data_IF_480103382465
#
_entry.id   IF_480103382465
#
_cell.length_a   1.000
_cell.length_b   1.000
_cell.length_c   1.000
_cell.angle_alpha   90.00
_cell.angle_beta   90.00
_cell.angle_gamma   90.00
#
_symmetry.space_group_name_H-M   'P 1'
#
loop_
_entity.id
_entity.type
_entity.pdbx_description
1 polymer ?
#
# COMPACT_ATOMS: atom_id res chain seq x y z
N UNK A 1 -55.86 34.36 -32.36
CA UNK A 1 -54.71 34.44 -31.16
C UNK A 1 -53.48 34.02 -31.08
N UNK A 2 -52.55 34.76 -31.92
CA UNK A 2 -51.01 34.21 -32.45
C UNK A 2 -50.48 33.97 -31.17
N UNK A 3 -49.90 32.80 -30.71
CA UNK A 3 -48.54 33.24 -29.31
C UNK A 3 -47.22 33.46 -30.24
N UNK A 4 -46.52 34.37 -29.50
CA UNK A 4 -45.35 35.16 -29.73
C UNK A 4 -44.48 33.83 -29.79
N UNK A 5 -44.02 33.34 -30.84
CA UNK A 5 -42.26 32.55 -30.90
C UNK A 5 -41.11 33.46 -30.66
N UNK A 6 -40.86 33.30 -29.27
CA UNK A 6 -39.57 34.07 -29.51
C UNK A 6 -38.46 32.82 -30.32
N UNK A 7 -37.91 34.17 -31.07
CA UNK A 7 -36.38 33.13 -31.66
C UNK A 7 -35.31 32.73 -30.24
N UNK A 8 -34.08 31.66 -30.61
CA UNK A 8 -33.47 31.33 -29.46
C UNK A 8 -32.19 31.97 -29.74
N UNK A 9 -32.09 32.55 -28.18
CA UNK A 9 -30.96 33.35 -27.88
C UNK A 9 -29.43 33.05 -28.28
N UNK A 10 -29.10 33.35 -29.78
CA UNK A 10 -27.85 33.05 -30.20
C UNK A 10 -27.18 34.33 -29.74
N UNK A 11 -26.65 33.83 -28.25
CA UNK A 11 -25.46 34.08 -27.83
C UNK A 11 -24.86 33.71 -26.52
N UNK A 12 -24.95 32.23 -26.23
CA UNK A 12 -24.50 31.35 -25.36
C UNK A 12 -22.97 31.50 -25.32
N UNK A 13 -21.92 32.38 -24.91
CA UNK A 13 -20.82 32.28 -24.42
C UNK A 13 -20.81 30.90 -24.12
N UNK A 14 -19.94 29.89 -24.26
CA UNK A 14 -19.78 27.97 -24.33
C UNK A 14 -19.04 28.69 -22.79
N UNK A 15 -19.57 27.96 -21.95
CA UNK A 15 -18.64 28.07 -20.48
C UNK A 15 -17.30 27.41 -19.98
N UNK A 16 -17.20 26.97 -21.36
CA UNK A 16 -15.89 26.40 -21.30
C UNK A 16 -15.08 27.49 -22.52
N UNK A 17 -14.17 28.17 -22.09
CA UNK A 17 -13.69 29.33 -22.47
C UNK A 17 -12.45 28.78 -23.30
N UNK A 18 -13.02 28.07 -24.68
CA UNK A 18 -12.03 28.15 -25.74
C UNK A 18 -12.64 29.10 -26.41
N UNK A 19 -12.07 30.32 -26.35
CA UNK A 19 -12.43 31.18 -26.67
C UNK A 19 -12.04 31.74 -28.74
N UNK A 20 -13.03 31.82 -29.72
CA UNK A 20 -12.55 31.78 -31.17
C UNK A 20 -11.78 32.73 -31.20
N UNK A 21 -10.62 33.17 -30.78
CA UNK A 21 -9.00 33.63 -30.70
C UNK A 21 -8.27 33.34 -31.83
N UNK A 22 -8.37 32.28 -32.49
CA UNK A 22 -7.52 31.67 -33.64
C UNK A 22 -7.91 31.53 -34.97
N UNK A 23 -9.38 32.30 -34.85
CA UNK A 23 -9.91 33.19 -36.31
C UNK A 23 -9.43 33.95 -37.37
N UNK A 24 -7.82 34.50 -36.22
CA UNK A 24 -7.21 35.13 -37.82
C UNK A 24 -5.18 34.51 -38.28
N UNK A 25 -5.73 34.27 -38.82
CA UNK A 25 -3.97 33.43 -39.19
C UNK A 25 -2.50 34.64 -39.34
N UNK A 26 -2.38 34.21 -38.18
CA UNK A 26 -0.95 34.99 -38.02
C UNK A 26 0.16 34.23 -38.77
N UNK A 27 1.16 35.07 -39.50
CA UNK A 27 1.80 34.35 -40.59
C UNK A 27 3.24 33.76 -39.84
N UNK A 28 3.56 34.55 -38.64
CA UNK A 28 4.59 34.20 -37.07
C UNK A 28 5.08 33.18 -37.26
N UNK A 29 6.26 32.60 -37.39
CA UNK A 29 6.28 30.69 -37.43
C UNK A 29 6.37 30.54 -35.61
N UNK A 30 6.75 31.55 -34.93
CA UNK A 30 6.63 31.04 -33.28
C UNK A 30 5.34 31.40 -32.93
N UNK A 31 4.27 31.67 -33.42
CA UNK A 31 3.13 31.72 -32.66
C UNK A 31 2.05 30.51 -33.30
N UNK A 32 2.68 30.21 -34.42
CA UNK A 32 2.22 28.71 -35.50
C UNK A 32 3.19 27.52 -34.37
N UNK A 33 3.78 28.13 -33.76
CA UNK A 33 5.17 26.62 -32.95
C UNK A 33 4.01 26.51 -31.55
N UNK A 34 3.94 27.83 -30.84
CA UNK A 34 3.21 27.74 -29.84
C UNK A 34 2.12 27.34 -30.52
N UNK A 35 1.29 27.95 -30.92
CA UNK A 35 -0.31 27.02 -31.46
C UNK A 35 -0.08 25.39 -31.65
N UNK A 36 0.40 24.98 -32.25
CA UNK A 36 0.83 23.42 -32.60
C UNK A 36 1.16 23.25 -30.93
N UNK A 37 1.66 23.02 -29.85
CA UNK A 37 2.04 23.05 -28.59
C UNK A 37 0.67 23.08 -28.18
N UNK A 38 -0.06 24.36 -27.91
CA UNK A 38 -1.39 23.85 -27.15
C UNK A 38 -2.25 23.14 -27.68
N UNK A 39 -2.18 23.04 -29.05
CA UNK A 39 -2.97 21.84 -29.39
C UNK A 39 -2.42 20.68 -29.03
N UNK A 40 -1.34 20.32 -29.02
CA UNK A 40 -0.49 18.73 -28.40
C UNK A 40 -0.50 18.73 -27.20
N UNK A 41 -0.54 19.44 -26.54
CA UNK A 41 -0.51 19.88 -24.84
C UNK A 41 -2.07 19.68 -24.31
N UNK A 42 -3.45 19.91 -25.23
CA UNK A 42 -4.72 19.81 -25.36
C UNK A 42 -4.86 18.46 -25.44
N UNK A 43 -4.53 17.95 -26.56
CA UNK A 43 -4.35 16.26 -26.96
C UNK A 43 -3.90 15.46 -25.94
N UNK A 44 -3.10 15.47 -25.38
CA UNK A 44 -2.18 15.01 -24.40
C UNK A 44 -2.81 14.94 -22.74
N UNK A 45 -4.17 16.13 -22.74
CA UNK A 45 -4.27 16.01 -21.66
C UNK A 45 -5.91 15.34 -21.78
N UNK A 46 -6.64 15.61 -23.02
CA UNK A 46 -8.08 14.75 -23.48
C UNK A 46 -7.43 12.98 -23.72
N UNK A 47 -6.24 12.81 -23.69
CA UNK A 47 -5.91 11.22 -24.05
C UNK A 47 -5.43 10.99 -22.48
N UNK A 48 -5.07 11.73 -21.79
CA UNK A 48 -4.70 11.57 -19.89
C UNK A 48 -6.32 11.22 -19.78
N UNK A 49 -7.33 12.34 -19.74
CA UNK A 49 -8.82 11.69 -19.28
C UNK A 49 -9.44 10.93 -19.76
N UNK A 50 -9.13 10.82 -21.08
CA UNK A 50 -9.52 8.78 -21.53
C UNK A 50 -8.97 7.87 -20.93
N UNK A 51 -7.86 7.66 -21.00
CA UNK A 51 -7.29 7.12 -20.30
C UNK A 51 -7.21 7.01 -18.59
N UNK A 52 -7.89 8.23 -18.14
CA UNK A 52 -8.08 7.42 -16.70
C UNK A 52 -9.89 7.37 -16.60
N UNK A 53 -10.56 7.60 -17.83
CA UNK A 53 -12.00 6.90 -17.78
C UNK A 53 -11.84 5.53 -17.83
N UNK A 54 -11.14 5.02 -18.51
CA UNK A 54 -10.78 3.60 -19.32
C UNK A 54 -10.04 2.91 -17.66
N UNK A 55 -9.66 3.17 -17.60
CA UNK A 55 -8.97 2.58 -16.06
C UNK A 55 -10.43 3.19 -14.59
N UNK A 56 -10.69 3.34 -14.89
CA UNK A 56 -12.43 3.63 -14.12
C UNK A 56 -13.61 2.64 -14.66
N UNK A 57 -13.22 2.46 -15.74
CA UNK A 57 -14.37 1.04 -16.23
C UNK A 57 -13.79 0.03 -15.99
N UNK A 58 -12.12 -0.19 -16.26
CA UNK A 58 -11.54 -1.33 -16.24
C UNK A 58 -11.71 -2.09 -14.55
N UNK A 59 -11.49 -0.90 -13.67
CA UNK A 59 -11.81 -1.01 -11.96
C UNK A 59 -13.59 -1.35 -12.10
N UNK A 60 -14.41 -0.49 -12.53
CA UNK A 60 -15.76 -0.59 -12.56
C UNK A 60 -16.38 -2.34 -12.82
N UNK A 61 -15.41 -2.68 -14.00
CA UNK A 61 -15.85 -4.56 -14.30
C UNK A 61 -14.85 -5.13 -13.40
N UNK A 62 -13.99 -5.28 -12.88
CA UNK A 62 -13.26 -5.84 -11.73
C UNK A 62 -14.31 -5.33 -10.49
N UNK A 63 -14.72 -4.74 -10.18
CA UNK A 63 -15.99 -4.61 -8.69
C UNK A 63 -16.60 -5.42 -8.86
N UNK A 64 -17.89 -5.46 -10.17
CA UNK A 64 -18.79 -6.44 -10.78
C UNK A 64 -18.32 -8.11 -10.72
N UNK A 65 -17.13 -8.32 -11.09
CA UNK A 65 -16.59 -9.64 -10.93
C UNK A 65 -16.36 -10.17 -9.43
N UNK A 66 -15.94 -9.39 -8.90
CA UNK A 66 -15.55 -9.61 -7.37
C UNK A 66 -16.76 -9.70 -6.81
N UNK A 67 -17.79 -9.04 -7.07
CA UNK A 67 -18.93 -8.85 -6.19
C UNK A 67 -19.49 -10.59 -6.84
N UNK A 68 -19.46 -10.74 -8.09
CA UNK A 68 -19.81 -11.99 -9.09
C UNK A 68 -19.41 -13.52 -7.93
N UNK A 69 -18.22 -13.07 -8.11
CA UNK A 69 -17.17 -14.40 -7.15
C UNK A 69 -17.45 -14.55 -5.78
N UNK A 70 -17.81 -13.41 -5.02
CA UNK A 70 -18.59 -13.17 -3.66
C UNK A 70 -19.79 -13.84 -3.60
N UNK A 71 -20.63 -13.65 -4.72
CA UNK A 71 -22.01 -14.70 -4.46
C UNK A 71 -21.98 -15.86 -4.75
N UNK A 72 -21.13 -16.63 -5.78
CA UNK A 72 -20.83 -17.69 -5.94
C UNK A 72 -20.26 -18.13 -4.71
N UNK A 73 -19.25 -17.93 -3.94
CA UNK A 73 -18.77 -17.86 -2.96
C UNK A 73 -19.81 -18.21 -1.70
N UNK A 74 -20.68 -17.32 -1.90
CA UNK A 74 -21.79 -17.07 -0.34
C UNK A 74 -23.10 -18.21 -1.22
N UNK A 75 -22.81 -19.40 -1.70
CA UNK A 75 -23.53 -20.25 -1.80
C UNK A 75 -23.59 -20.91 -0.44
N UNK A 76 -24.32 -20.68 0.85
CA UNK A 76 -24.54 -20.76 2.22
C UNK A 76 -24.75 -22.08 1.85
N UNK A 77 -23.62 -23.24 2.06
CA UNK A 77 -23.14 -24.02 2.66
C UNK A 77 -24.08 -24.30 4.14
N UNK A 78 -25.52 -24.68 4.02
CA UNK A 78 -26.07 -25.04 5.10
C UNK A 78 -24.55 -25.63 5.98
N UNK A 79 -24.13 -25.17 7.33
CA UNK A 79 -23.47 -25.82 7.91
C UNK A 79 -23.96 -26.52 8.83
N UNK A 80 -24.41 -27.86 8.43
CA UNK A 80 -24.94 -29.50 9.49
C UNK A 80 -24.05 -29.16 10.12
N UNK A 81 -23.08 -28.74 11.13
CA UNK A 81 -21.88 -29.41 11.64
C UNK A 81 -21.97 -28.29 13.18
N UNK A 82 -22.09 -28.12 14.18
CA UNK A 82 -21.88 -27.13 15.57
C UNK A 82 -20.19 -27.06 15.31
N UNK A 83 -19.47 -28.04 14.95
CA UNK A 83 -17.85 -28.03 14.89
C UNK A 83 -17.45 -27.03 13.67
N UNK A 84 -18.31 -26.53 12.53
CA UNK A 84 -17.99 -26.29 11.69
C UNK A 84 -18.26 -24.73 11.69
N UNK A 85 -19.30 -24.61 12.62
CA UNK A 85 -19.13 -22.90 12.93
C UNK A 85 -18.37 -22.32 13.92
N UNK A 86 -18.11 -22.98 14.76
CA UNK A 86 -16.53 -22.87 15.46
C UNK A 86 -15.33 -22.58 14.97
N UNK A 87 -14.99 -23.39 14.22
CA UNK A 87 -14.09 -23.41 13.21
C UNK A 87 -13.81 -21.63 12.27
N UNK A 88 -15.02 -21.86 11.77
CA UNK A 88 -14.96 -20.80 11.22
C UNK A 88 -15.10 -19.53 11.78
N UNK A 89 -15.77 -19.42 13.19
CA UNK A 89 -15.90 -18.28 14.39
C UNK A 89 -14.19 -18.25 14.77
N UNK A 90 -13.27 -18.98 14.96
CA UNK A 90 -12.22 -19.19 14.91
C UNK A 90 -11.08 -18.44 14.07
N UNK A 91 -11.16 -19.12 12.78
CA UNK A 91 -10.75 -18.80 11.42
C UNK A 91 -11.44 -16.94 10.94
N UNK A 92 -12.31 -16.34 11.66
CA UNK A 92 -12.69 -15.12 11.45
C UNK A 92 -11.77 -14.46 12.63
N UNK A 93 -11.67 -14.83 13.71
CA UNK A 93 -11.13 -14.37 14.92
C UNK A 93 -9.26 -13.99 14.55
N UNK A 94 -8.89 -14.98 13.81
CA UNK A 94 -7.87 -15.38 13.42
C UNK A 94 -7.32 -14.31 12.31
N UNK A 95 -8.35 -14.36 11.16
CA UNK A 95 -7.89 -13.47 10.33
C UNK A 95 -7.86 -12.04 11.01
N UNK A 96 -9.01 -11.35 11.65
CA UNK A 96 -9.18 -10.41 12.37
C UNK A 96 -7.95 -9.73 13.10
N UNK A 97 -7.04 -10.66 13.87
CA UNK A 97 -5.92 -10.44 14.60
C UNK A 97 -4.77 -10.30 13.50
N UNK A 98 -4.87 -11.04 12.25
CA UNK A 98 -3.99 -11.10 11.24
C UNK A 98 -3.99 -9.50 10.75
N UNK A 99 -4.97 -9.10 10.39
CA UNK A 99 -5.23 -7.79 9.89
C UNK A 99 -4.84 -6.71 10.83
N UNK A 100 -5.29 -7.05 11.85
CA UNK A 100 -4.54 -5.74 13.16
C UNK A 100 -3.41 -5.62 13.09
N UNK A 101 -2.45 -6.75 13.04
CA UNK A 101 -1.34 -6.72 12.84
C UNK A 101 -0.59 -6.34 11.92
N UNK A 102 -1.22 -6.46 10.32
CA UNK A 102 -1.10 -6.01 9.36
C UNK A 102 -1.26 -4.08 9.40
N UNK A 103 -2.02 -3.83 9.93
CA UNK A 103 -2.56 -2.58 9.97
C UNK A 103 -1.47 -2.01 11.12
N UNK A 104 -1.35 -2.47 11.85
CA UNK A 104 0.26 -1.98 12.79
C UNK A 104 1.29 -1.73 12.22
N UNK A 105 1.79 -2.79 11.45
CA UNK A 105 2.72 -3.21 10.39
C UNK A 105 2.90 -1.75 9.97
N UNK A 106 1.82 -1.60 9.08
CA UNK A 106 1.83 -0.73 7.58
C UNK A 106 2.00 0.56 8.65
N UNK A 107 1.52 0.78 9.85
CA UNK A 107 1.78 2.44 10.94
C UNK A 107 3.03 2.34 11.54
N UNK A 108 3.46 1.12 12.01
CA UNK A 108 5.13 1.42 11.78
C UNK A 108 6.11 1.79 10.53
N UNK A 109 6.04 1.47 9.34
CA UNK A 109 6.69 1.59 8.09
C UNK A 109 6.27 2.91 8.36
N UNK A 110 4.78 3.35 7.72
CA UNK A 110 4.47 5.04 7.37
C UNK A 110 5.29 5.86 8.57
N UNK A 111 5.36 5.84 9.58
CA UNK A 111 5.97 5.91 10.89
C UNK A 111 7.60 6.51 10.98
N UNK A 112 7.84 5.06 10.25
CA UNK A 112 9.44 4.88 10.01
C UNK A 112 9.83 6.14 8.62
N UNK A 113 9.22 6.17 7.81
CA UNK A 113 9.33 7.19 6.69
C UNK A 113 9.26 8.65 6.88
N UNK A 114 8.12 8.63 7.63
CA UNK A 114 8.09 10.23 8.47
C UNK A 114 9.15 10.40 9.05
N UNK A 115 9.78 10.25 10.28
CA UNK A 115 10.95 10.50 10.81
C UNK A 115 12.15 10.96 10.01
N UNK A 116 11.99 9.61 9.30
CA UNK A 116 13.53 9.68 8.60
C UNK A 116 13.39 10.73 7.41
N UNK A 117 11.99 11.43 6.89
CA UNK A 117 12.06 12.73 5.83
C UNK A 117 12.26 13.70 6.53
N UNK A 118 11.65 13.93 8.66
CA UNK A 118 11.67 15.08 8.92
C UNK A 118 12.90 15.18 9.55
N UNK A 119 13.81 14.05 9.38
CA UNK A 119 15.24 14.29 10.03
C UNK A 119 16.08 14.72 8.66
N UNK A 120 16.02 14.50 7.61
CA UNK A 120 16.74 14.76 6.90
C UNK A 120 16.32 16.67 5.93
N UNK A 121 15.40 16.85 6.34
CA UNK A 121 14.81 18.34 6.33
C UNK A 121 15.58 19.50 7.40
N UNK A 122 15.58 18.62 8.42
CA UNK A 122 16.20 19.01 9.41
C UNK A 122 17.75 19.34 9.53
N UNK A 123 18.27 18.47 8.95
CA UNK A 123 20.09 18.39 8.38
C UNK A 123 19.85 19.50 7.34
N UNK A 124 18.98 19.67 6.44
CA UNK A 124 19.24 20.85 5.16
C UNK A 124 19.06 22.01 5.80
N UNK A 125 18.41 22.31 6.92
CA UNK A 125 18.25 23.61 7.34
C UNK A 125 18.52 23.94 7.88
N UNK A 126 19.33 23.06 9.11
CA UNK A 126 20.49 23.47 9.66
C UNK A 126 22.24 23.92 9.33
N UNK A 127 22.42 23.16 7.72
CA UNK A 127 23.19 23.36 6.49
C UNK A 127 22.99 24.66 6.24
N UNK A 128 22.12 25.19 5.20
CA UNK A 128 21.59 26.33 5.17
C UNK A 128 21.63 27.65 5.93
N UNK A 129 21.56 27.41 7.19
CA UNK A 129 21.54 28.64 8.02
C UNK A 129 23.06 29.06 8.34
N UNK A 130 24.04 27.97 8.89
CA UNK A 130 25.48 28.02 8.55
C UNK A 130 26.20 28.44 7.62
N UNK A 131 25.93 28.48 6.37
CA UNK A 131 26.25 29.33 4.98
C UNK A 131 26.20 30.62 4.91
N UNK A 132 24.88 31.00 5.81
CA UNK A 132 24.20 32.36 5.61
C UNK A 132 24.75 33.07 6.87
N UNK A 133 24.97 32.51 7.95
CA UNK A 133 25.94 33.27 8.56
C UNK A 133 27.26 33.42 8.77
N UNK A 134 27.89 32.95 7.71
CA UNK A 134 29.38 32.61 7.25
C UNK A 134 29.69 33.92 6.49
N UNK A 135 28.41 34.22 5.40
CA UNK A 135 28.46 35.13 4.31
C UNK A 135 28.22 36.46 5.60
N UNK A 136 27.58 36.46 6.36
CA UNK A 136 26.66 37.82 6.95
C UNK A 136 27.98 38.26 8.03
N UNK A 137 29.09 37.35 8.37
CA UNK A 137 30.21 37.67 9.50
C UNK A 137 31.23 38.69 8.35
N UNK A 138 31.33 38.37 7.00
CA UNK A 138 31.89 39.42 6.03
C UNK A 138 31.91 40.87 5.37
N UNK A 139 30.11 40.79 5.36
CA UNK A 139 29.36 42.05 5.28
C UNK A 139 29.26 43.17 6.25
N UNK A 140 29.76 43.09 7.24
CA UNK A 140 29.35 43.37 8.73
C UNK A 140 30.99 44.63 8.92
N UNK A 141 31.56 45.35 8.20
CA UNK A 141 31.67 46.74 8.39
C UNK A 141 31.32 47.53 7.39
N UNK A 142 30.76 48.59 7.24
CA UNK A 142 30.21 49.64 7.26
C UNK A 142 28.78 49.92 7.30
N UNK A 143 27.94 50.92 7.40
CA UNK A 143 26.59 51.84 7.87
C UNK A 143 25.56 51.20 8.89
N UNK A 144 26.22 52.16 10.07
CA UNK A 144 25.13 52.31 10.89
C UNK A 144 23.89 53.57 10.30
N UNK A 145 22.90 53.52 10.96
CA UNK A 145 21.98 54.91 10.60
C UNK A 145 20.42 54.86 10.47
N UNK A 146 19.72 54.38 11.53
CA UNK A 146 18.38 54.88 11.17
C UNK A 146 17.37 54.61 10.09
N UNK A 147 16.01 54.98 10.19
CA UNK A 147 14.90 55.21 10.77
C UNK A 147 13.60 54.79 9.89
N UNK A 148 12.63 54.40 11.48
CA UNK A 148 10.59 54.14 11.16
C UNK A 148 10.51 54.81 9.17
N UNK A 149 9.79 54.02 9.07
CA UNK A 149 8.02 54.40 9.24
C UNK A 149 6.62 53.52 8.04
N UNK A 150 5.82 53.44 8.45
CA UNK A 150 4.86 53.04 8.18
C UNK A 150 4.12 53.42 6.71
N UNK A 151 3.34 52.60 6.22
CA UNK A 151 2.59 53.04 5.62
C UNK A 151 1.97 51.57 4.46
N UNK A 152 0.55 51.53 4.63
CA UNK A 152 -0.45 50.99 3.34
C UNK A 152 -0.38 51.21 2.07
N UNK A 153 -1.24 50.16 1.18
CA UNK A 153 -1.58 50.25 -0.31
C UNK A 153 -1.07 49.20 -0.85
N UNK A 154 -1.71 48.44 -1.77
CA UNK A 154 -2.94 48.81 -2.52
C UNK A 154 -2.38 48.88 -4.01
N UNK A 155 -2.79 47.77 -5.09
CA UNK A 155 -2.90 48.47 -6.58
C UNK A 155 -1.67 48.56 -6.63
N UNK A 156 -0.94 47.65 -8.78
CA UNK A 156 -2.10 47.18 -9.67
C UNK A 156 -1.12 47.25 -10.96
N UNK A 157 -1.14 45.96 -11.23
CA UNK A 157 -1.40 46.07 -12.92
C UNK A 157 0.70 45.94 -13.69
N UNK A 158 0.71 45.37 -14.35
CA UNK A 158 1.11 45.44 -15.72
C UNK A 158 2.84 45.34 -15.75
N UNK A 159 2.88 44.76 -16.82
CA UNK A 159 3.90 44.83 -17.96
C UNK A 159 5.57 45.17 -17.20
N UNK A 160 6.79 45.07 -17.68
CA UNK A 160 6.64 44.31 -19.47
C UNK A 160 8.42 44.42 -19.55
N UNK A 161 9.10 43.59 -20.46
CA UNK A 161 10.56 43.97 -21.06
C UNK A 161 11.64 43.34 -20.34
N UNK A 162 12.22 42.38 -20.83
CA UNK A 162 13.99 42.72 -21.54
C UNK A 162 14.08 41.71 -22.42
N UNK A 163 14.08 42.07 -23.82
CA UNK A 163 15.24 42.86 -23.71
C UNK A 163 16.71 41.61 -24.18
N UNK A 164 16.70 42.01 -25.36
CA UNK A 164 18.74 41.46 -25.65
C UNK A 164 18.68 40.25 -26.12
N UNK A 165 20.33 40.25 -26.97
CA UNK A 165 19.72 40.25 -28.38
C UNK A 165 20.59 39.08 -29.45
N UNK A 166 20.82 39.48 -30.81
CA UNK A 166 21.74 39.12 -31.70
C UNK A 166 22.05 37.67 -32.02
N UNK A 167 21.82 37.11 -33.35
CA UNK A 167 23.06 36.28 -34.35
C UNK A 167 22.58 36.46 -35.31
N UNK A 168 22.39 36.75 -36.15
CA UNK A 168 23.04 36.56 -37.76
C UNK A 168 22.92 34.84 -38.07
N UNK A 169 21.95 34.58 -39.02
CA UNK A 169 22.67 33.60 -40.10
C UNK A 169 21.22 33.86 -40.90
N UNK A 170 22.02 34.18 -42.50
CA UNK A 170 22.03 33.83 -44.12
C UNK A 170 19.75 33.55 -44.16
N UNK A 171 19.68 34.20 -45.28
CA UNK A 171 18.78 33.66 -46.43
C UNK A 171 19.17 33.22 -47.46
N UNK A 172 18.64 31.46 -47.46
CA UNK A 172 19.32 30.66 -48.78
C UNK A 172 18.13 31.21 -49.84
N UNK A 173 18.76 31.74 -51.04
CA UNK A 173 18.55 32.22 -52.08
C UNK A 173 17.12 30.57 -52.67
N UNK A 174 16.28 31.31 -53.24
CA UNK A 174 15.56 30.70 -54.04
C UNK A 174 16.23 30.41 -55.44
N UNK A 175 16.25 28.97 -56.38
CA UNK A 175 16.06 29.24 -57.13
C UNK A 175 15.44 29.70 -58.30
N UNK A 176 15.98 31.01 -59.22
CA UNK A 176 15.25 31.70 -60.27
C UNK A 176 15.54 31.50 -61.51
N UNK A 177 14.83 30.02 -62.35
CA UNK A 177 15.16 29.58 -63.55
C UNK A 177 15.39 31.06 -64.34
N UNK A 178 16.65 31.12 -65.17
CA UNK A 178 17.22 31.78 -66.03
C UNK A 178 16.93 31.07 -67.24
N UNK A 179 15.93 31.53 -68.22
CA UNK A 179 15.37 31.59 -69.34
C UNK A 179 16.53 32.19 -70.31
N UNK A 180 17.09 30.97 -71.30
CA UNK A 180 18.28 31.26 -71.97
C UNK A 180 17.99 32.65 -73.16
N UNK A 181 18.04 33.67 -73.43
CA UNK A 181 18.21 34.71 -74.23
C UNK A 181 19.67 34.42 -74.83
N UNK A 182 19.04 34.20 -76.21
CA UNK A 182 20.23 34.12 -77.56
C UNK A 182 20.30 35.88 -77.73
N UNK A 183 21.54 36.17 -77.41
CA UNK A 183 21.97 37.74 -78.16
C UNK A 183 22.84 37.08 -79.30
N UNK A 184 22.68 37.77 -79.90
CA UNK A 184 23.30 37.84 -81.37
C UNK A 184 24.75 38.11 -81.24
N UNK A 185 25.68 37.69 -82.07
CA UNK A 185 26.61 38.06 -82.40
C UNK A 185 27.11 39.70 -83.11
N UNK A 186 27.57 40.54 -82.78
CA UNK A 186 27.79 41.75 -83.12
C UNK A 186 29.80 41.85 -83.24
N UNK A 187 29.78 41.34 -84.62
CA UNK A 187 31.30 41.63 -84.82
C UNK A 187 31.64 42.97 -84.07
N UNK A 188 32.92 43.15 -83.85
CA UNK A 188 33.51 43.84 -83.64
C UNK A 188 35.26 43.57 -83.57
N UNK A 189 35.32 44.61 -84.66
CA UNK A 189 36.81 44.79 -85.50
C UNK A 189 38.35 44.99 -84.35
N UNK A 190 39.30 44.13 -84.51
CA UNK A 190 40.13 43.61 -84.06
C UNK A 190 41.08 45.39 -84.03
N UNK A 191 41.74 45.19 -82.63
CA UNK A 191 43.41 45.68 -82.39
C UNK A 191 43.55 45.41 -80.59
N UNK A 192 45.22 45.52 -81.28
CA UNK A 192 45.81 45.11 -79.59
C UNK A 192 46.24 43.89 -78.83
N UNK A 193 47.23 42.83 -79.57
CA UNK A 193 47.58 41.42 -78.89
C UNK A 193 48.92 42.30 -78.68
N UNK A 194 48.99 42.20 -76.80
CA UNK A 194 50.30 41.38 -76.48
C UNK A 194 50.58 41.70 -75.04
N UNK A 195 49.86 42.52 -73.90
CA UNK A 195 50.03 43.25 -73.06
C UNK A 195 48.59 41.98 -72.20
N UNK A 196 47.66 41.47 -72.87
CA UNK A 196 46.40 41.47 -71.82
C UNK A 196 46.49 39.81 -71.42
N UNK A 197 47.75 38.37 -72.47
CA UNK A 197 47.77 37.47 -71.97
C UNK A 197 48.34 36.87 -70.83
N UNK A 198 49.33 37.76 -70.13
CA UNK A 198 49.49 37.77 -68.86
C UNK A 198 49.16 37.89 -67.84
N UNK A 199 47.64 38.74 -67.87
CA UNK A 199 47.02 38.85 -66.59
C UNK A 199 45.51 37.75 -66.62
N UNK A 200 45.41 37.14 -68.08
CA UNK A 200 44.46 35.63 -67.87
C UNK A 200 44.93 34.21 -67.47
N UNK A 201 46.31 34.28 -67.03
CA UNK A 201 46.80 33.43 -66.95
C UNK A 201 47.06 33.30 -64.78
N UNK A 202 47.04 34.19 -64.66
CA UNK A 202 46.94 34.72 -63.32
C UNK A 202 45.48 34.85 -62.56
N UNK A 203 44.49 34.89 -63.24
CA UNK A 203 43.12 34.60 -63.29
C UNK A 203 42.55 33.38 -63.43
N UNK A 204 43.45 32.17 -63.99
CA UNK A 204 42.83 31.24 -63.76
C UNK A 204 43.91 30.37 -63.01
N UNK A 205 44.96 30.45 -62.67
CA UNK A 205 45.66 30.19 -61.53
C UNK A 205 44.96 30.23 -60.14
N UNK A 206 44.52 31.30 -59.75
CA UNK A 206 43.50 32.19 -58.76
C UNK A 206 42.43 31.76 -58.64
N UNK A 207 41.56 31.15 -60.02
CA UNK A 207 40.56 30.60 -59.84
C UNK A 207 40.59 29.41 -59.95
N UNK A 208 41.51 28.23 -59.99
CA UNK A 208 41.50 26.84 -59.75
C UNK A 208 42.41 27.01 -58.10
N UNK A 209 43.34 27.91 -57.44
CA UNK A 209 43.30 27.96 -56.19
C UNK A 209 42.31 28.39 -55.50
N UNK A 210 41.33 28.68 -55.90
CA UNK A 210 39.85 28.95 -54.85
C UNK A 210 38.58 27.51 -54.56
N UNK A 211 39.10 27.06 -56.33
CA UNK A 211 38.76 26.03 -56.43
C UNK A 211 38.92 24.34 -55.53
N UNK A 212 40.01 24.38 -55.41
CA UNK A 212 40.81 23.75 -54.77
C UNK A 212 40.68 23.85 -52.88
N UNK A 213 40.61 25.21 -52.76
CA UNK A 213 40.14 25.76 -51.61
C UNK A 213 38.61 25.14 -51.28
N UNK A 214 37.77 25.57 -51.67
CA UNK A 214 36.50 25.30 -51.90
C UNK A 214 35.74 23.31 -51.75
N UNK A 215 37.16 22.94 -52.37
CA UNK A 215 36.85 21.22 -52.43
C UNK A 215 37.52 20.81 -50.62
N UNK A 216 38.50 21.33 -50.46
CA UNK A 216 38.69 21.39 -49.04
C UNK A 216 38.09 21.90 -47.81
N UNK A 217 37.30 22.44 -48.06
CA UNK A 217 36.04 23.11 -46.72
C UNK A 217 35.11 22.25 -46.89
N UNK A 218 34.67 21.89 -48.72
CA UNK A 218 33.68 20.50 -48.57
C UNK A 218 34.22 19.21 -48.28
N UNK A 219 35.05 18.78 -47.82
CA UNK A 219 35.44 17.47 -47.62
C UNK A 219 35.90 17.78 -46.14
N UNK A 220 36.48 18.52 -45.33
CA UNK A 220 36.29 19.09 -44.18
C UNK A 220 35.22 18.85 -43.78
N UNK A 221 34.05 19.55 -44.08
CA UNK A 221 32.51 19.65 -43.60
C UNK A 221 31.84 18.45 -43.68
N UNK A 222 32.18 17.13 -44.71
CA UNK A 222 31.90 16.07 -44.92
C UNK A 222 32.46 14.99 -43.82
N UNK A 223 34.10 15.42 -43.15
CA UNK A 223 34.54 14.38 -42.53
C UNK A 223 33.99 15.10 -41.42
N UNK A 224 33.79 16.36 -40.80
CA UNK A 224 33.03 16.49 -39.67
C UNK A 224 31.29 16.06 -39.41
N UNK A 225 30.73 16.30 -40.54
CA UNK A 225 29.42 15.76 -40.41
C UNK A 225 29.39 13.85 -40.17
N UNK A 226 30.59 13.26 -40.80
CA UNK A 226 30.96 12.01 -40.59
C UNK A 226 31.24 11.24 -39.40
N UNK A 227 32.55 12.28 -38.63
CA UNK A 227 32.63 12.32 -37.05
C UNK A 227 31.41 12.74 -35.87
N UNK A 228 30.49 13.67 -36.73
CA UNK A 228 29.08 13.70 -35.27
C UNK A 228 28.15 12.44 -35.92
N UNK A 229 27.92 11.99 -36.96
CA UNK A 229 27.31 10.78 -37.31
C UNK A 229 28.03 9.88 -36.32
N UNK A 230 29.43 9.23 -36.62
CA UNK A 230 29.90 8.08 -36.07
C UNK A 230 30.13 7.90 -33.89
N UNK A 231 29.85 9.58 -33.87
CA UNK A 231 29.95 9.88 -32.50
C UNK A 231 28.77 9.76 -31.84
N UNK A 232 27.28 9.95 -32.37
CA UNK A 232 26.16 9.35 -32.19
C UNK A 232 25.70 8.30 -32.15
N UNK A 233 26.45 7.73 -33.50
CA UNK A 233 25.86 5.89 -32.80
C UNK A 233 27.12 5.61 -31.69
N UNK A 234 27.57 6.01 -31.70
CA UNK A 234 28.81 5.39 -29.97
C UNK A 234 27.94 5.64 -29.06
N UNK A 235 27.52 7.27 -29.24
CA UNK A 235 26.83 7.27 -27.75
C UNK A 235 25.54 6.60 -27.84
N UNK A 236 24.64 6.14 -28.91
CA UNK A 236 23.48 5.25 -28.61
C UNK A 236 23.75 3.27 -28.69
N UNK A 237 24.82 2.73 -29.17
CA UNK A 237 25.58 1.95 -28.72
C UNK A 237 26.05 1.80 -27.02
N UNK A 238 26.05 2.69 -26.40
CA UNK A 238 26.62 2.73 -25.13
C UNK A 238 25.67 3.02 -24.26
N UNK A 239 24.45 3.59 -24.68
CA UNK A 239 23.23 3.64 -23.88
C UNK A 239 22.87 2.01 -24.07
N UNK A 240 22.65 1.34 -25.38
CA UNK A 240 21.55 0.28 -25.91
C UNK A 240 22.33 -0.95 -24.45
N UNK A 241 23.93 -0.54 -24.26
CA UNK A 241 24.96 -1.63 -23.53
C UNK A 241 24.34 -0.88 -22.24
N UNK A 242 23.89 -0.11 -21.81
CA UNK A 242 23.69 0.20 -20.32
C UNK A 242 22.58 -0.13 -20.05
N UNK A 243 21.67 -0.24 -21.28
CA UNK A 243 19.95 -0.07 -20.96
C UNK A 243 20.45 -2.08 -20.79
N UNK A 244 21.00 -2.43 -22.06
CA UNK A 244 21.18 -4.04 -21.25
C UNK A 244 21.30 -5.20 -20.09
N UNK A 245 22.56 -3.76 -19.84
CA UNK A 245 23.46 -4.24 -18.01
C UNK A 245 22.13 -4.15 -16.90
N UNK A 246 21.60 -3.15 -16.88
CA UNK A 246 20.55 -2.81 -16.48
C UNK A 246 19.08 -3.38 -16.13
N UNK A 247 19.08 -4.34 -17.32
CA UNK A 247 18.02 -5.02 -17.57
C UNK A 247 18.29 -6.53 -16.75
N UNK A 248 19.64 -6.94 -17.46
CA UNK A 248 20.31 -7.88 -16.71
C UNK A 248 20.34 -7.96 -14.57
N UNK A 249 20.55 -6.71 -14.53
CA UNK A 249 20.74 -6.48 -12.84
C UNK A 249 19.49 -6.09 -12.51
N UNK A 250 18.41 -6.16 -13.18
CA UNK A 250 16.94 -5.82 -12.72
C UNK A 250 16.59 -7.41 -12.47
N UNK A 251 16.93 -8.24 -13.57
CA UNK A 251 16.49 -9.57 -13.38
C UNK A 251 17.01 -10.60 -12.67
N UNK A 252 18.42 -10.34 -12.40
CA UNK A 252 19.36 -10.55 -11.40
C UNK A 252 19.06 -10.86 -9.89
N UNK A 253 18.59 -9.56 -9.46
CA UNK A 253 17.58 -8.97 -8.53
C UNK A 253 16.31 -9.55 -8.39
N UNK A 254 15.68 -9.70 -9.06
CA UNK A 254 14.32 -10.63 -9.33
C UNK A 254 14.32 -12.02 -8.81
N UNK A 255 15.47 -12.60 -9.46
CA UNK A 255 15.43 -13.87 -9.01
C UNK A 255 15.95 -13.87 -8.23
N UNK A 256 17.22 -13.18 -7.72
CA UNK A 256 18.03 -13.38 -6.01
C UNK A 256 16.65 -13.43 -4.53
N UNK A 257 15.57 -12.38 -4.99
CA UNK A 257 14.38 -12.36 -4.14
C UNK A 257 13.54 -13.21 -4.14
N UNK A 258 13.17 -14.06 -5.81
CA UNK A 258 12.49 -14.90 -5.88
C UNK A 258 13.29 -16.38 -4.72
N UNK A 259 14.44 -16.51 -5.27
CA UNK A 259 15.15 -17.31 -4.46
C UNK A 259 15.11 -17.16 -3.07
N UNK A 260 15.23 -15.57 -2.31
CA UNK A 260 14.71 -15.41 -0.52
C UNK A 260 13.74 -16.00 -0.50
N UNK A 261 12.72 -15.65 -1.33
CA UNK A 261 11.25 -16.16 -0.60
C UNK A 261 11.04 -17.53 -0.49
N UNK A 262 11.62 -18.34 -2.01
CA UNK A 262 11.61 -19.79 -1.34
C UNK A 262 12.29 -20.40 -0.34
N UNK A 263 13.30 -20.19 0.23
CA UNK A 263 14.07 -20.09 1.16
C UNK A 263 13.48 -19.68 2.24
N UNK A 264 12.60 -18.81 2.66
CA UNK A 264 11.80 -17.83 3.56
C UNK A 264 10.77 -19.09 3.83
N UNK A 265 10.40 -19.59 2.72
CA UNK A 265 8.85 -20.31 2.83
C UNK A 265 9.50 -21.56 3.07
N UNK A 266 10.68 -22.09 2.71
CA UNK A 266 10.95 -24.03 2.84
C UNK A 266 11.53 -23.67 4.61
N UNK A 267 12.71 -22.50 5.08
CA UNK A 267 12.21 -22.65 6.94
C UNK A 267 11.26 -22.03 7.28
N UNK A 268 10.13 -21.55 6.87
CA UNK A 268 8.89 -21.80 7.51
C UNK A 268 8.60 -23.41 8.07
N UNK A 269 7.99 -23.99 6.69
CA UNK A 269 7.90 -25.12 6.98
C UNK A 269 8.17 -26.07 7.58
N UNK A 270 10.16 -26.08 7.54
CA UNK A 270 10.96 -27.11 8.92
C UNK A 270 10.51 -26.34 10.19
N UNK A 271 10.43 -25.36 10.44
CA UNK A 271 9.64 -24.64 11.69
C UNK A 271 8.54 -25.23 11.86
N UNK A 272 7.82 -25.29 11.32
CA UNK A 272 6.33 -25.45 11.85
C UNK A 272 6.41 -27.20 11.87
N UNK A 273 7.09 -27.84 10.92
CA UNK A 273 7.34 -29.39 11.20
C UNK A 273 8.38 -29.24 12.52
N UNK A 274 9.15 -28.85 12.92
CA UNK A 274 10.05 -28.59 14.25
C UNK A 274 9.00 -28.68 15.44
N UNK A 275 8.16 -27.77 15.20
CA UNK A 275 7.17 -27.10 16.41
C UNK A 275 6.19 -28.42 16.38
N UNK A 276 5.55 -29.15 15.13
CA UNK A 276 4.55 -30.24 15.59
C UNK A 276 5.56 -31.67 16.26
N UNK A 277 6.55 -31.41 15.58
CA UNK A 277 7.49 -33.07 16.46
C UNK A 277 7.73 -32.14 18.13
N UNK A 278 8.15 -31.70 18.33
CA UNK A 278 8.14 -31.47 19.55
C UNK A 278 6.35 -31.43 20.65
N UNK A 279 5.68 -30.81 19.67
CA UNK A 279 4.52 -30.81 20.90
C UNK A 279 3.85 -32.39 20.79
N UNK A 280 4.09 -33.37 19.62
CA UNK A 280 3.77 -34.57 19.70
C UNK A 280 4.56 -35.48 20.86
N UNK A 281 6.18 -34.98 20.89
CA UNK A 281 7.10 -35.10 22.41
C UNK A 281 6.67 -35.12 23.23
N UNK A 282 6.17 -33.56 23.38
CA UNK A 282 5.06 -32.93 25.05
C UNK A 282 3.86 -33.95 25.01
N UNK A 283 3.11 -34.45 24.23
CA UNK A 283 2.01 -35.06 24.45
C UNK A 283 2.30 -36.40 24.77
N UNK A 284 3.55 -37.44 24.23
CA UNK A 284 3.73 -38.58 24.49
C UNK A 284 4.59 -38.73 25.67
N UNK A 285 5.27 -37.82 26.24
CA UNK A 285 5.82 -37.73 27.50
C UNK A 285 4.85 -37.23 28.53
N UNK A 286 3.53 -36.35 28.37
CA UNK A 286 2.15 -36.36 29.16
C UNK A 286 1.77 -38.00 29.31
N UNK A 287 1.69 -38.18 28.28
CA UNK A 287 1.26 -39.57 28.73
C UNK A 287 1.41 -40.42 29.14
N UNK A 288 2.82 -40.44 29.11
CA UNK A 288 3.90 -41.61 30.20
C UNK A 288 3.66 -41.12 31.52
N UNK A 289 3.53 -39.98 31.82
CA UNK A 289 3.62 -39.39 33.11
C UNK A 289 2.55 -39.81 33.60
N UNK A 290 0.91 -39.82 32.64
CA UNK A 290 -0.20 -39.91 33.41
C UNK A 290 -0.87 -42.07 33.55
N UNK A 291 0.06 -42.65 32.43
CA UNK A 291 0.12 -44.03 32.55
C UNK A 291 0.61 -44.62 34.17
N UNK A 292 1.62 -43.65 34.62
CA UNK A 292 2.08 -44.32 35.95
C UNK A 292 1.64 -43.67 37.00
N UNK A 293 0.90 -42.96 37.16
CA UNK A 293 -0.67 -42.28 37.92
C UNK A 293 -1.38 -43.26 38.04
N UNK A 294 -1.89 -43.56 37.17
CA UNK A 294 -3.45 -44.54 36.91
C UNK A 294 -2.54 -45.90 37.59
N UNK A 295 -1.26 -46.43 37.20
CA UNK A 295 -1.17 -48.10 37.57
C UNK A 295 -1.23 -47.65 39.02
N UNK A 296 -0.73 -46.33 39.79
CA UNK A 296 -0.43 -46.45 41.68
C UNK A 296 -1.95 -46.04 42.01
N UNK A 297 -2.80 -45.48 40.93
CA UNK A 297 -4.35 -45.34 41.66
C UNK A 297 -4.93 -46.55 41.64
N UNK A 298 -4.60 -47.58 41.17
CA UNK A 298 -5.08 -49.28 40.64
C UNK A 298 -4.50 -49.79 41.83
N UNK A 299 -3.45 -49.91 42.52
CA UNK A 299 -3.14 -50.54 43.55
C UNK A 299 -3.53 -49.91 45.45
N UNK A 300 -4.38 -48.56 45.36
CA UNK A 300 -5.56 -48.81 46.71
C UNK A 300 -6.51 -49.62 46.42
N UNK A 301 -6.41 -50.19 47.19
CA UNK A 301 -7.78 -51.42 47.48
C UNK A 301 -8.61 -50.64 48.03
N UNK A 302 -9.82 -50.85 47.19
CA UNK A 302 -11.15 -50.18 47.73
C UNK A 302 -11.68 -50.53 48.91
N UNK A 303 -10.96 -50.25 49.88
CA UNK A 303 -11.72 -50.49 51.06
C UNK A 303 -12.77 -49.82 51.54
N UNK A 304 -13.66 -49.93 51.17
CA UNK A 304 -15.30 -49.28 50.55
C UNK A 304 -16.22 -49.82 51.01
N UNK A 305 -16.38 -50.83 52.27
CA UNK A 305 -17.10 -51.64 52.55
C UNK A 305 -17.35 -51.96 53.98
N UNK A 306 -16.44 -51.42 54.82
CA UNK A 306 -16.40 -51.98 56.25
C UNK A 306 -16.51 -50.51 57.17
N UNK A 307 -17.66 -49.94 56.46
CA UNK A 307 -18.56 -49.01 57.56
C UNK A 307 -18.99 -49.66 58.35
N UNK A 308 -18.76 -49.88 60.33
CA UNK A 308 -19.47 -50.58 60.35
C UNK A 308 -21.22 -50.24 60.38
N UNK A 309 -21.87 -51.49 60.55
CA UNK A 309 -23.02 -50.97 60.14
C UNK A 309 -23.73 -50.48 61.57
N UNK A 310 -24.71 -49.58 60.98
CA UNK A 310 -25.82 -48.60 62.26
C UNK A 310 -26.50 -49.45 62.71
N UNK A 311 -26.93 -49.04 63.68
CA UNK A 311 -28.73 -49.36 64.37
C UNK A 311 -29.51 -49.05 62.67
N UNK A 312 -30.69 -50.06 62.94
CA UNK A 312 -31.71 -50.53 61.47
C UNK A 312 -31.06 -50.78 60.25
N UNK A 313 -29.33 -51.39 60.24
CA UNK A 313 -28.98 -51.30 59.19
C UNK A 313 -28.42 -50.81 58.09
N UNK A 314 -28.43 -49.24 58.49
CA UNK A 314 -27.90 -48.25 57.31
C UNK A 314 -26.01 -47.91 57.69
N UNK A 315 -25.28 -47.53 56.66
CA UNK A 315 -24.47 -47.16 56.54
C UNK A 315 -24.02 -45.96 56.75
N UNK A 316 -23.26 -45.60 57.02
CA UNK A 316 -22.44 -43.69 57.15
C UNK A 316 -22.41 -42.88 55.25
N UNK A 317 -23.25 -42.53 55.42
CA UNK A 317 -23.01 -41.43 53.90
C UNK A 317 -24.17 -41.99 53.04
N UNK A 318 -24.95 -43.28 53.53
CA UNK A 318 -25.95 -43.56 53.18
C UNK A 318 -27.21 -42.64 52.61
N UNK A 319 -28.10 -42.44 51.54
CA UNK A 319 -28.92 -41.94 51.12
C UNK A 319 -30.24 -42.20 51.71
N UNK A 320 -31.35 -41.44 52.89
CA UNK A 320 -32.59 -41.70 53.55
C UNK A 320 -33.71 -41.09 52.89
N UNK A 321 -34.52 -40.75 53.63
CA UNK A 321 -35.84 -40.69 53.23
C UNK A 321 -36.65 -40.49 54.43
N UNK A 322 -37.35 -39.13 55.19
CA UNK A 322 -38.12 -39.59 56.23
C UNK A 322 -39.46 -39.97 55.87
N UNK A 323 -39.48 -41.10 56.62
CA UNK A 323 -41.24 -42.17 56.52
C UNK A 323 -42.17 -41.55 56.95
N UNK A 324 -41.79 -40.39 58.19
CA UNK A 324 -43.06 -40.04 58.54
C UNK A 324 -42.99 -38.60 58.88
N UNK A 325 -43.81 -37.62 59.51
CA UNK A 325 -43.37 -36.35 60.36
C UNK A 325 -42.59 -36.51 61.41
N UNK A 326 -41.70 -35.79 61.33
CA UNK A 326 -40.54 -35.36 62.54
C UNK A 326 -40.92 -34.20 63.17
N UNK A 327 -41.52 -35.01 64.53
CA UNK A 327 -41.99 -33.35 65.63
C UNK A 327 -40.90 -33.49 66.47
N UNK A 328 -40.25 -32.61 67.14
CA UNK A 328 -39.12 -32.32 68.28
C UNK A 328 -40.39 -31.81 69.55
N UNK A 329 -40.50 -32.03 70.55
CA UNK A 329 -41.26 -31.27 71.30
C UNK A 329 -42.66 -30.94 71.39
N UNK A 330 -43.52 -31.88 70.17
CA UNK A 330 -44.45 -30.97 69.59
C UNK A 330 -44.36 -30.01 68.26
N UNK A 331 -43.28 -29.65 67.92
CA UNK A 331 -42.85 -28.86 66.43
C UNK A 331 -42.12 -29.77 65.39
N UNK A 332 -42.96 -29.52 64.21
CA UNK A 332 -43.13 -29.82 63.24
C UNK A 332 -41.37 -29.92 62.55
N UNK A 333 -40.13 -30.33 62.76
CA UNK A 333 -39.04 -30.21 62.05
C UNK A 333 -39.05 -30.82 60.93
N UNK A 334 -39.18 -31.78 60.54
CA UNK A 334 -39.21 -32.86 59.07
C UNK A 334 -40.25 -33.25 58.60
N UNK A 335 -40.55 -32.90 57.30
CA UNK A 335 -42.01 -33.30 56.92
C UNK A 335 -41.07 -34.81 55.97
N UNK A 336 -42.77 -35.66 55.76
CA UNK A 336 -42.36 -36.88 55.52
C UNK A 336 -42.11 -36.21 53.80
N UNK A 337 -40.96 -37.82 53.75
CA UNK A 337 -40.53 -37.75 52.25
C UNK A 337 -39.50 -36.83 52.07
N UNK A 338 -38.79 -36.08 53.07
CA UNK A 338 -37.73 -35.43 53.11
C UNK A 338 -36.65 -35.99 52.85
N UNK A 339 -35.65 -35.81 51.84
CA UNK A 339 -34.17 -36.46 51.69
C UNK A 339 -33.52 -35.83 52.66
N UNK A 340 -32.07 -37.37 53.03
CA UNK A 340 -31.49 -36.46 53.86
C UNK A 340 -30.05 -37.75 53.68
N UNK A 341 -29.00 -37.92 54.42
CA UNK A 341 -27.77 -38.49 54.43
C UNK A 341 -27.31 -39.14 56.30
N UNK A 342 -27.42 -39.70 55.90
CA UNK A 342 -26.44 -40.64 57.27
C UNK A 342 -25.65 -40.14 58.05
N UNK A 343 -25.07 -39.44 58.95
CA UNK A 343 -24.02 -39.14 59.10
C UNK A 343 -23.03 -40.15 59.51
N UNK A 344 -23.95 -40.74 61.08
CA UNK A 344 -23.62 -41.72 61.65
C UNK A 344 -24.25 -42.42 62.89
N UNK A 345 -23.97 -43.45 63.93
CA UNK A 345 -24.92 -43.50 65.11
C UNK A 345 -24.85 -41.88 65.54
N UNK A 346 -26.03 -41.78 66.87
CA UNK A 346 -26.39 -40.83 67.32
C UNK A 346 -24.95 -40.99 68.72
N UNK A 347 -24.65 -39.64 68.97
CA UNK A 347 -24.16 -38.82 70.07
C UNK A 347 -24.77 -39.70 71.57
N UNK A 348 -25.83 -39.67 71.32
CA UNK A 348 -26.79 -39.88 72.70
C UNK A 348 -27.18 -41.06 72.75
N UNK A 349 -27.52 -41.74 71.82
CA UNK A 349 -27.95 -43.27 71.74
C UNK A 349 -27.71 -43.97 70.75
N UNK A 350 -26.39 -44.48 70.52
CA UNK A 350 -25.52 -45.16 68.88
C UNK A 350 -26.36 -46.46 68.52
N UNK A 351 -26.92 -47.02 69.50
CA UNK A 351 -27.61 -48.39 69.52
C UNK A 351 -28.94 -48.56 68.94
N UNK A 352 -29.64 -47.05 68.82
CA UNK A 352 -31.38 -47.13 68.86
C UNK A 352 -31.64 -45.80 67.85
N UNK A 353 -30.44 -44.72 67.92
CA UNK A 353 -30.71 -43.66 67.54
C UNK A 353 -29.64 -43.54 66.38
N UNK A 354 -30.27 -43.01 64.97
CA UNK A 354 -29.03 -42.71 64.05
C UNK A 354 -29.03 -40.92 63.65
N UNK A 355 -27.96 -40.41 63.56
CA UNK A 355 -27.41 -39.15 63.43
C UNK A 355 -28.10 -38.73 61.84
N UNK A 356 -28.79 -38.27 60.97
CA UNK A 356 -29.28 -37.62 59.79
C UNK A 356 -29.00 -36.23 59.64
N UNK A 357 -28.45 -35.90 58.46
CA UNK A 357 -28.54 -34.78 57.92
C UNK A 357 -29.84 -34.83 56.74
N UNK A 358 -30.75 -33.71 57.25
CA UNK A 358 -31.85 -33.56 56.17
C UNK A 358 -31.49 -31.95 55.07
N UNK A 359 -32.14 -32.27 54.26
CA UNK A 359 -31.86 -31.37 52.80
C UNK A 359 -32.11 -30.38 53.41
N UNK A 360 -33.55 -30.22 54.08
CA UNK A 360 -34.94 -29.22 54.44
C UNK A 360 -35.42 -29.56 55.66
N UNK A 361 -35.47 -28.83 56.87
CA UNK A 361 -35.92 -28.49 58.13
C UNK A 361 -36.99 -27.09 58.00
N UNK A 362 -38.06 -27.55 58.49
CA UNK A 362 -38.90 -26.31 58.91
C UNK A 362 -38.92 -25.29 59.99
N UNK A 363 -37.82 -25.54 61.28
CA UNK A 363 -37.47 -25.12 61.48
C UNK A 363 -36.31 -24.38 61.19
N UNK A 364 -35.57 -24.27 60.24
CA UNK A 364 -34.12 -23.37 59.63
C UNK A 364 -32.86 -23.48 60.08
N UNK A 365 -33.21 -25.22 60.82
CA UNK A 365 -31.85 -25.60 61.51
C UNK A 365 -30.93 -26.34 60.61
N UNK A 366 -29.70 -26.36 61.01
CA UNK A 366 -28.44 -27.06 59.80
C UNK A 366 -28.22 -28.20 61.05
N UNK A 367 -28.71 -28.50 61.72
CA UNK A 367 -28.42 -29.47 62.67
C UNK A 367 -28.42 -30.84 62.29
N UNK A 368 -27.86 -31.73 62.96
CA UNK A 368 -27.77 -33.21 62.82
C UNK A 368 -29.09 -33.34 63.53
N UNK A 369 -29.98 -34.21 62.66
CA UNK A 369 -31.43 -35.25 63.75
C UNK A 369 -30.75 -36.19 64.25
N UNK A 370 -31.44 -36.84 65.53
CA UNK A 370 -31.29 -37.84 66.25
C UNK A 370 -32.57 -38.85 66.13
N UNK A 371 -32.36 -39.83 64.77
CA UNK A 371 -33.53 -40.19 64.67
C UNK A 371 -33.53 -41.91 64.86
N UNK A 372 -35.16 -42.06 64.74
CA UNK A 372 -35.11 -43.73 65.14
C UNK A 372 -35.07 -44.49 63.62
N UNK A 373 -34.58 -45.55 63.52
CA UNK A 373 -34.65 -46.14 61.98
C UNK A 373 -36.28 -46.22 61.36
N UNK A 374 -37.36 -46.43 62.28
CA UNK A 374 -38.66 -46.50 61.62
C UNK A 374 -38.60 -45.07 61.17
N UNK A 375 -38.43 -43.96 61.66
CA UNK A 375 -39.08 -42.67 60.98
C UNK A 375 -37.98 -42.24 59.72
N UNK A 376 -37.16 -43.24 59.83
CA UNK A 376 -36.34 -42.57 58.13
C UNK A 376 -36.85 -43.81 57.03
N UNK A 377 -36.61 -44.37 55.75
CA UNK A 377 -36.52 -44.94 54.72
C UNK A 377 -35.14 -45.11 54.06
N UNK A 378 -34.93 -46.12 53.83
CA UNK A 378 -33.86 -45.83 52.52
C UNK A 378 -34.73 -45.04 51.17
N UNK A 379 -33.59 -43.98 50.51
CA UNK A 379 -34.01 -42.92 49.78
C UNK A 379 -33.72 -43.64 47.79
#
# INVERSE_FOLDING_TARGET
MALPVHPPAMGGKTAWGVSEVFSRPTDDPEELMKMQKLQSEFSQREQERLNRLKDMDEQASGILEARRAKRNQFQMGVTQGVDDFKKKQDDILKRMAEEKEQKRARRRLEKGKSSVKKKKQKNKSSKGKEKKRKLKRKGKKMSSSSSSSSSSGSSSEDSSESSSPSSVSFPKKRKTDHKTRQVQKRDRVEEEPVMVAVIDDGAKRRADEAKAREREVRRKAQEELAAWQAETKRKEAEAEVRRKEEAQRKEEEREAEARRKTLELEARREADEAEALRKKAEVESRKELFQTDALLRRQVPKRADESAKIAGGYRERQHVMAAQDITIRGNLVVLARTAGIVLGPAETDPIGRIAVEFVKRQDGGVACLNVVPKEIMKG
#
